data_IF_519542237212
#
_entry.id   IF_519542237212
#
_cell.length_a   1.000
_cell.length_b   1.000
_cell.length_c   1.000
_cell.angle_alpha   90.00
_cell.angle_beta   90.00
_cell.angle_gamma   90.00
#
_symmetry.space_group_name_H-M   'P 1'
#
loop_
_entity.id
_entity.type
_entity.pdbx_description
1 polymer ?
#
# COMPACT_ATOMS: atom_id res chain seq x y z
N UNK A 1 23.01 -25.89 -28.83
CA UNK A 1 23.62 -26.12 -27.18
C UNK A 1 24.39 -25.35 -26.64
N UNK A 2 23.92 -24.36 -25.26
CA UNK A 2 24.73 -23.46 -24.78
C UNK A 2 25.30 -23.98 -23.54
N UNK A 3 26.00 -24.05 -23.29
CA UNK A 3 26.63 -24.95 -22.53
C UNK A 3 26.58 -24.27 -20.61
N UNK A 4 25.91 -24.67 -20.10
CA UNK A 4 25.22 -24.12 -18.65
C UNK A 4 26.53 -23.58 -17.92
N UNK A 5 27.61 -23.59 -18.40
CA UNK A 5 29.01 -23.12 -17.47
C UNK A 5 29.35 -22.16 -18.64
N UNK A 6 28.92 -21.70 -19.63
CA UNK A 6 29.60 -20.81 -19.88
C UNK A 6 29.50 -19.04 -19.78
N UNK A 7 30.60 -18.15 -19.78
CA UNK A 7 30.76 -16.98 -19.32
C UNK A 7 29.44 -16.28 -19.93
N UNK A 8 29.33 -16.35 -21.48
CA UNK A 8 28.45 -15.66 -22.01
C UNK A 8 26.92 -15.87 -21.36
N UNK A 9 26.61 -16.58 -21.14
CA UNK A 9 25.43 -17.90 -20.27
C UNK A 9 24.72 -16.73 -19.28
N UNK A 10 26.90 -16.66 -18.03
CA UNK A 10 25.83 -16.05 -16.92
C UNK A 10 25.81 -14.35 -17.14
N UNK A 11 26.55 -13.52 -18.20
CA UNK A 11 26.24 -12.12 -18.39
C UNK A 11 24.44 -12.39 -18.79
N UNK A 12 24.48 -13.35 -19.54
CA UNK A 12 22.70 -13.13 -19.96
C UNK A 12 21.86 -13.19 -18.97
N UNK A 13 22.35 -14.28 -17.94
CA UNK A 13 21.24 -14.19 -16.74
C UNK A 13 21.64 -12.75 -15.82
N UNK A 14 22.79 -12.58 -15.66
CA UNK A 14 22.69 -11.34 -15.00
C UNK A 14 21.80 -10.06 -15.29
N UNK A 15 21.95 -9.42 -16.95
CA UNK A 15 20.43 -8.42 -17.35
C UNK A 15 19.61 -8.81 -17.38
N UNK A 16 18.89 -10.43 -17.26
CA UNK A 16 17.47 -10.87 -17.02
C UNK A 16 17.17 -10.53 -15.52
N UNK A 17 18.27 -10.89 -14.38
CA UNK A 17 17.72 -10.80 -13.09
C UNK A 17 17.47 -9.32 -12.63
N UNK A 18 18.73 -8.43 -13.51
CA UNK A 18 18.66 -6.93 -13.12
C UNK A 18 17.22 -6.24 -13.92
N UNK A 19 17.41 -7.09 -15.22
CA UNK A 19 16.08 -6.09 -15.75
C UNK A 19 14.52 -7.05 -15.07
N UNK A 20 14.64 -7.75 -13.92
CA UNK A 20 13.45 -8.16 -13.28
C UNK A 20 13.61 -7.39 -12.24
N UNK A 21 14.80 -7.54 -11.74
CA UNK A 21 14.92 -6.23 -10.32
C UNK A 21 14.21 -5.26 -10.57
N UNK A 22 14.60 -4.38 -11.75
CA UNK A 22 14.24 -2.99 -12.16
C UNK A 22 12.73 -2.92 -12.08
N UNK A 23 12.41 -4.00 -13.05
CA UNK A 23 10.86 -3.85 -13.26
C UNK A 23 10.56 -4.24 -11.83
N UNK A 24 10.20 -4.78 -11.16
CA UNK A 24 10.04 -5.25 -9.62
C UNK A 24 9.76 -3.69 -9.13
N UNK A 25 10.99 -3.58 -8.57
CA UNK A 25 11.22 -2.09 -7.93
C UNK A 25 11.23 -1.14 -8.09
N UNK A 26 11.12 -1.01 -9.61
CA UNK A 26 9.94 0.27 -10.00
C UNK A 26 8.63 0.35 -9.91
N UNK A 27 7.79 -0.83 -10.28
CA UNK A 27 6.53 -0.95 -9.75
C UNK A 27 6.13 -0.93 -8.64
N UNK A 28 6.89 -1.08 -7.52
CA UNK A 28 6.93 -1.16 -5.84
C UNK A 28 7.22 0.37 -5.58
N UNK A 29 8.46 1.08 -6.11
CA UNK A 29 8.10 2.51 -5.75
C UNK A 29 7.35 3.49 -6.46
N UNK A 30 7.01 3.45 -7.63
CA UNK A 30 4.98 3.76 -8.14
C UNK A 30 4.01 3.22 -7.70
N UNK A 31 4.00 2.13 -6.62
CA UNK A 31 2.69 1.82 -6.39
C UNK A 31 3.32 2.32 -4.80
N UNK A 32 4.17 3.02 -4.14
CA UNK A 32 4.31 3.62 -2.83
C UNK A 32 3.90 5.10 -3.03
N UNK A 33 4.51 5.42 -4.30
CA UNK A 33 4.10 7.27 -4.18
C UNK A 33 2.86 6.93 -4.42
N UNK A 34 2.33 5.80 -5.50
CA UNK A 34 0.56 6.22 -5.81
C UNK A 34 -0.19 6.05 -4.19
N UNK A 35 0.22 5.30 -3.85
CA UNK A 35 -0.55 4.69 -2.07
C UNK A 35 -0.16 5.85 -1.38
N UNK A 36 0.74 6.84 -1.28
CA UNK A 36 0.83 8.24 -0.49
C UNK A 36 -0.32 9.42 -0.40
N UNK A 37 -0.64 9.04 -2.11
CA UNK A 37 -1.89 10.08 -2.23
C UNK A 37 -3.43 9.06 -2.14
N UNK A 38 -3.50 8.74 -1.27
CA UNK A 38 -4.54 7.62 -1.00
C UNK A 38 -5.74 9.09 -0.21
N UNK A 39 -6.67 8.34 -0.17
CA UNK A 39 -8.08 8.98 0.32
C UNK A 39 -7.92 9.32 1.53
N UNK A 40 -7.09 8.34 2.30
CA UNK A 40 -6.62 8.23 4.09
C UNK A 40 -5.69 9.64 4.49
N UNK A 41 -5.28 10.41 3.63
CA UNK A 41 -4.51 11.83 3.43
C UNK A 41 -5.65 13.07 3.41
N UNK A 42 -6.38 12.76 2.77
CA UNK A 42 -8.02 13.90 2.83
C UNK A 42 -8.21 13.53 4.29
N UNK A 43 -8.56 12.59 4.87
CA UNK A 43 -9.20 12.83 6.25
C UNK A 43 -8.59 13.83 7.04
N UNK A 44 -9.35 14.80 7.48
CA UNK A 44 -9.02 16.03 8.74
C UNK A 44 -8.41 15.41 9.90
N UNK A 45 -7.42 15.64 10.65
CA UNK A 45 -7.16 14.97 11.70
C UNK A 45 -6.07 13.64 11.45
N UNK A 46 -5.82 13.03 10.08
CA UNK A 46 -4.85 11.92 9.96
C UNK A 46 -3.87 12.86 9.29
N UNK A 47 -2.16 12.73 9.96
CA UNK A 47 -1.37 13.26 8.84
C UNK A 47 -0.96 12.32 7.82
N UNK A 48 0.03 12.30 7.27
CA UNK A 48 0.19 11.53 5.88
C UNK A 48 1.51 9.62 6.49
N UNK A 49 1.79 10.25 8.08
CA UNK A 49 2.49 9.35 9.08
C UNK A 49 1.74 8.07 9.23
N UNK A 50 0.61 8.54 9.64
CA UNK A 50 -0.04 7.96 10.03
C UNK A 50 -1.11 7.57 8.87
N UNK A 51 -1.39 7.90 8.09
CA UNK A 51 -1.76 6.90 6.73
C UNK A 51 -1.00 6.07 6.51
N UNK A 52 0.78 6.41 5.92
CA UNK A 52 1.72 5.26 5.58
C UNK A 52 1.30 4.14 7.10
N UNK A 53 1.27 4.40 8.06
CA UNK A 53 1.78 3.16 8.79
C UNK A 53 0.30 2.16 9.00
N UNK A 54 -1.09 2.72 8.59
CA UNK A 54 -2.19 1.99 8.22
C UNK A 54 -1.84 0.75 6.72
N UNK A 55 -1.71 2.01 5.64
CA UNK A 55 -1.30 1.36 4.49
C UNK A 55 -0.61 0.32 4.35
N UNK A 56 0.78 0.29 5.29
CA UNK A 56 2.04 -0.57 5.13
C UNK A 56 1.13 -1.87 6.21
N UNK A 57 0.90 -1.90 7.47
CA UNK A 57 0.03 -3.01 7.93
C UNK A 57 -1.17 -3.56 6.93
N UNK A 58 -2.26 -2.62 6.39
CA UNK A 58 -3.47 -3.24 5.61
C UNK A 58 -3.22 -3.46 3.95
N UNK A 59 -2.38 -2.92 3.47
CA UNK A 59 -1.75 -2.84 2.28
C UNK A 59 -2.79 -2.28 0.93
N UNK A 60 -4.51 -1.97 1.65
CA UNK A 60 -4.97 -0.95 0.66
C UNK A 60 -5.90 -0.76 2.10
N UNK A 61 -6.59 0.70 0.70
CA UNK A 61 -7.59 1.45 1.41
C UNK A 61 -8.99 0.69 2.12
N UNK A 62 -9.30 -0.37 0.84
CA UNK A 62 -10.48 -1.38 0.93
C UNK A 62 -10.41 -2.10 2.22
N UNK A 63 -8.96 -3.13 2.57
CA UNK A 63 -8.64 -3.53 4.10
C UNK A 63 -8.53 -2.38 5.13
N UNK A 64 -8.80 -1.29 5.05
CA UNK A 64 -8.49 -0.55 6.30
C UNK A 64 -10.24 -0.11 6.07
N UNK A 65 -11.11 0.07 5.22
CA UNK A 65 -12.42 0.38 5.34
C UNK A 65 -13.01 -1.06 6.15
N UNK A 66 -12.55 -2.60 5.96
CA UNK A 66 -13.29 -3.62 6.28
C UNK A 66 -12.46 -3.15 7.43
N UNK A 67 -11.57 -3.52 8.23
CA UNK A 67 -10.93 -2.80 9.54
C UNK A 67 -11.47 -3.16 10.56
N UNK A 68 -11.21 -3.53 11.52
CA UNK A 68 -12.46 -3.57 13.20
C UNK A 68 -11.54 -2.41 14.00
N UNK A 69 -12.11 -1.84 14.59
CA UNK A 69 -11.76 -0.42 15.19
C UNK A 69 -10.17 -0.83 16.05
N UNK A 70 -10.28 -2.02 16.66
CA UNK A 70 -9.58 -2.55 17.57
C UNK A 70 -8.07 -2.90 16.96
N UNK A 71 -8.34 -3.46 15.37
CA UNK A 71 -6.81 -3.71 14.50
C UNK A 71 -6.73 -2.16 14.17
N UNK A 72 -7.00 -1.15 13.66
CA UNK A 72 -6.83 0.12 13.71
C UNK A 72 -6.41 0.87 15.08
N UNK A 73 -6.92 1.13 16.17
CA UNK A 73 -6.43 1.17 17.52
C UNK A 73 -5.14 0.57 17.59
N UNK A 74 -4.56 -0.09 17.32
CA UNK A 74 -3.74 -0.79 17.13
C UNK A 74 -2.67 -0.55 16.59
N UNK A 75 -2.48 0.06 15.58
CA UNK A 75 -1.51 1.05 14.77
C UNK A 75 -1.75 2.63 15.02
N UNK A 76 -2.57 3.35 14.99
CA UNK A 76 -2.77 4.24 15.12
C UNK A 76 -3.01 5.28 16.83
N UNK A 77 -3.94 3.92 17.30
CA UNK A 77 -4.40 5.06 18.45
C UNK A 77 -6.02 5.20 18.60
N UNK A 78 -6.57 4.75 19.45
CA UNK A 78 -8.14 4.79 19.42
C UNK A 78 -8.71 5.84 19.28
N UNK A 79 -7.58 7.45 19.36
CA UNK A 79 -8.74 8.43 19.29
C UNK A 79 -8.64 8.70 17.46
N UNK A 80 -7.49 8.05 16.67
CA UNK A 80 -7.12 8.52 15.15
C UNK A 80 -7.88 6.95 14.68
N UNK A 81 -8.13 5.62 15.19
CA UNK A 81 -9.14 5.07 14.48
C UNK A 81 -10.25 5.13 14.57
N UNK A 82 -10.81 5.97 15.44
CA UNK A 82 -12.69 6.68 15.28
C UNK A 82 -12.42 7.56 14.32
N UNK A 83 -12.06 8.14 14.15
CA UNK A 83 -11.93 9.36 13.00
C UNK A 83 -11.60 8.55 11.41
N UNK A 84 -10.78 7.35 11.41
CA UNK A 84 -10.93 6.71 9.84
C UNK A 84 -12.33 6.07 9.95
N UNK A 85 -12.60 5.48 10.84
CA UNK A 85 -13.92 4.90 10.64
C UNK A 85 -15.34 5.59 10.57
N UNK A 86 -15.13 6.61 11.09
CA UNK A 86 -16.48 7.61 10.83
C UNK A 86 -16.47 7.74 9.43
N UNK A 87 -15.06 8.44 9.08
CA UNK A 87 -14.96 8.79 8.06
C UNK A 87 -15.26 7.60 6.75
N UNK A 88 -15.05 6.49 6.89
CA UNK A 88 -15.59 5.10 6.25
C UNK A 88 -17.16 4.81 5.94
N UNK A 89 -17.91 5.14 7.49
CA UNK A 89 -18.92 5.39 7.41
C UNK A 89 -19.98 6.10 7.20
N UNK A 90 -19.38 7.29 7.09
CA UNK A 90 -20.19 8.45 6.52
C UNK A 90 -20.18 8.13 5.03
N UNK A 91 -18.92 7.99 4.60
CA UNK A 91 -18.83 7.72 2.79
C UNK A 91 -19.99 6.62 2.68
N UNK A 92 -20.61 5.53 3.21
CA UNK A 92 -21.82 3.95 3.35
C UNK A 92 -23.14 4.82 3.25
N UNK A 93 -23.25 5.71 3.74
CA UNK A 93 -24.36 6.28 4.01
C UNK A 93 -24.44 7.09 2.97
N UNK A 94 -24.03 8.19 2.04
CA UNK A 94 -23.84 8.66 1.06
C UNK A 94 -24.61 7.39 -0.55
N UNK A 95 -23.31 6.32 -0.02
CA UNK A 95 -23.70 5.50 -1.52
C UNK A 95 -24.94 4.89 -1.39
N UNK A 96 -25.93 4.65 -0.18
CA UNK A 96 -26.67 3.53 -0.04
C UNK A 96 -28.16 4.65 -0.72
N UNK A 97 -27.84 5.82 -0.76
CA UNK A 97 -28.90 6.36 -1.09
C UNK A 97 -29.48 7.62 -2.24
N UNK A 98 -28.47 6.50 -3.70
CA UNK A 98 -28.35 6.51 -4.58
C UNK A 98 -28.92 5.67 -5.20
#
# INVERSE_FOLDING_TARGET
YIDKRSESLKIIQFLRDEAHRFGITHHRKKFEKGLIKTELTGIVGIGKDTAQKLLWKFKSVAKIREAELEALAEVVGKSKAQIVLDYFAGSEKERNLE
#
